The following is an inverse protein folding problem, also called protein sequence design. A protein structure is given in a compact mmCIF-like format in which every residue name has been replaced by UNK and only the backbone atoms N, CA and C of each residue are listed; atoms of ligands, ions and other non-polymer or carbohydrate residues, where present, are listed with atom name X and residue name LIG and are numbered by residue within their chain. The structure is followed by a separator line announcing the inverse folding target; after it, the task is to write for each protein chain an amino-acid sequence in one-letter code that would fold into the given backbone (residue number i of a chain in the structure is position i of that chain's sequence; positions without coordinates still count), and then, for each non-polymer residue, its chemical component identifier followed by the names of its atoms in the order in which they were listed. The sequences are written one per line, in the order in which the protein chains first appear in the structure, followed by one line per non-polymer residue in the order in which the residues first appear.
data_IF_325375232200
#
_entry.id   IF_325375232200
#
_cell.length_a   1.000
_cell.length_b   1.000
_cell.length_c   1.000
_cell.angle_alpha   90.00
_cell.angle_beta   90.00
_cell.angle_gamma   90.00
#
_symmetry.space_group_name_H-M   'P 1'
#
loop_
_entity.id
_entity.type
_entity.pdbx_description
1 polymer ?
#
# COMPACT_ATOMS: atom_id res chain seq x y z
N UNK A 1 12.52 23.37 8.64
CA UNK A 1 12.14 23.84 6.77
C UNK A 1 11.54 23.09 5.53
N UNK A 2 11.07 24.04 4.39
CA UNK A 2 10.28 23.13 3.40
C UNK A 2 11.24 22.76 2.54
N UNK A 3 10.86 21.84 1.84
CA UNK A 3 11.78 21.68 0.53
C UNK A 3 10.71 21.02 -0.48
N UNK A 4 10.84 21.82 -1.96
CA UNK A 4 10.34 21.12 -3.04
C UNK A 4 11.27 20.76 -3.58
N UNK A 5 10.89 19.50 -3.75
CA UNK A 5 11.47 18.67 -5.37
C UNK A 5 10.69 18.00 -6.32
N UNK A 6 11.59 18.38 -7.53
CA UNK A 6 10.54 18.00 -8.93
C UNK A 6 11.23 16.76 -8.91
N UNK A 7 10.04 15.97 -9.74
CA UNK A 7 10.26 14.46 -10.25
C UNK A 7 9.61 14.05 -11.39
N UNK A 8 10.54 13.12 -12.37
CA UNK A 8 9.62 12.40 -13.12
C UNK A 8 8.34 12.31 -13.36
N UNK A 9 8.20 11.36 -12.21
CA UNK A 9 6.61 11.32 -11.26
C UNK A 9 5.66 12.76 -10.94
N UNK A 10 6.33 13.67 -10.28
CA UNK A 10 5.59 14.72 -10.08
C UNK A 10 5.96 15.48 -9.08
N UNK A 11 5.62 16.42 -7.58
CA UNK A 11 6.63 17.33 -7.22
C UNK A 11 6.39 16.35 -5.71
N UNK A 12 7.58 16.52 -4.96
CA UNK A 12 7.68 16.25 -3.42
C UNK A 12 7.75 17.84 -2.91
N UNK A 13 6.96 17.80 -1.38
CA UNK A 13 6.92 18.69 -0.37
C UNK A 13 7.69 17.43 0.75
N UNK A 14 8.56 18.20 0.87
CA UNK A 14 9.38 17.62 2.02
C UNK A 14 9.78 18.71 3.16
N UNK A 15 9.34 17.85 4.50
CA UNK A 15 9.13 18.42 5.57
C UNK A 15 10.92 18.43 6.59
N UNK A 16 11.30 19.05 7.22
CA UNK A 16 12.58 18.95 7.65
C UNK A 16 12.89 19.82 8.62
N UNK A 17 13.21 18.71 10.11
CA UNK A 17 13.73 17.95 10.31
C UNK A 17 12.43 16.74 10.48
N UNK A 18 13.07 15.39 9.60
CA UNK A 18 11.80 14.65 9.63
C UNK A 18 11.69 14.22 8.48
N UNK A 19 11.05 13.07 7.82
CA UNK A 19 11.00 12.26 7.05
C UNK A 19 9.61 12.66 6.14
N UNK A 20 8.44 13.68 6.98
CA UNK A 20 7.72 13.35 6.27
C UNK A 20 7.69 14.78 4.76
N UNK A 21 7.08 13.36 3.53
CA UNK A 21 7.31 13.50 2.01
C UNK A 21 5.68 13.38 1.89
N UNK A 22 5.45 14.54 0.98
CA UNK A 22 4.29 14.24 0.03
C UNK A 22 4.26 14.79 -0.94
N UNK A 23 4.05 13.72 -1.80
CA UNK A 23 4.08 13.29 -3.28
C UNK A 23 2.30 13.65 -3.83
N UNK A 24 2.72 14.97 -4.69
CA UNK A 24 1.82 15.44 -5.56
C UNK A 24 2.16 14.57 -7.06
N UNK A 25 1.41 14.13 -7.30
CA UNK A 25 1.84 13.11 -8.90
C UNK A 25 0.84 13.80 -9.53
N UNK A 26 1.13 13.72 -10.70
CA UNK A 26 0.92 14.27 -12.30
C UNK A 26 -0.73 13.81 -12.48
N UNK A 27 -1.13 12.68 -11.70
CA UNK A 27 -2.84 12.31 -12.13
C UNK A 27 -3.45 13.30 -11.12
N UNK A 28 -3.30 14.14 -9.91
CA UNK A 28 -3.40 14.59 -9.28
C UNK A 28 -3.99 16.26 -9.97
N UNK A 29 -3.95 16.08 -10.87
CA UNK A 29 -3.55 17.53 -11.55
C UNK A 29 -2.24 18.24 -12.16
N UNK A 30 -1.53 17.89 -11.55
CA UNK A 30 -0.36 18.26 -12.22
C UNK A 30 -0.03 18.02 -13.99
N UNK A 31 0.43 19.29 -14.63
CA UNK A 31 0.56 18.71 -16.03
C UNK A 31 1.69 17.92 -16.49
N UNK A 32 1.76 17.03 -17.37
CA UNK A 32 3.11 16.18 -17.30
C UNK A 32 4.34 16.86 -17.94
N UNK A 33 5.34 16.60 -16.68
CA UNK A 33 6.46 16.90 -16.53
C UNK A 33 6.92 16.71 -17.95
N UNK A 34 7.38 16.34 -19.23
CA UNK A 34 8.18 15.66 -19.72
C UNK A 34 9.07 15.84 -20.38
N UNK A 35 10.57 15.53 -20.10
CA UNK A 35 11.54 15.61 -20.37
C UNK A 35 12.75 17.14 -19.03
N UNK A 36 13.64 17.36 -19.26
CA UNK A 36 14.42 18.04 -18.72
C UNK A 36 14.15 19.14 -18.93
N UNK A 37 13.42 20.19 -19.26
CA UNK A 37 12.56 21.59 -19.42
C UNK A 37 11.80 21.64 -18.30
N UNK A 38 11.50 21.00 -16.95
CA UNK A 38 11.04 22.26 -16.07
C UNK A 38 11.70 22.61 -15.28
N UNK A 39 11.09 23.82 -14.61
CA UNK A 39 12.28 24.36 -13.57
C UNK A 39 11.10 24.53 -12.20
N UNK A 40 11.80 24.70 -10.67
CA UNK A 40 10.95 24.45 -10.38
C UNK A 40 11.51 25.99 -9.26
N UNK A 41 10.95 26.62 -8.87
CA UNK A 41 11.11 27.87 -8.10
C UNK A 41 10.60 27.95 -6.52
N UNK A 42 11.44 27.67 -5.67
CA UNK A 42 10.91 28.33 -3.98
C UNK A 42 10.78 29.61 -4.12
N UNK A 43 9.82 29.77 -3.48
CA UNK A 43 8.98 31.69 -3.24
C UNK A 43 9.62 31.65 -1.56
N UNK A 44 10.39 32.82 -1.48
CA UNK A 44 10.18 32.99 0.58
C UNK A 44 9.25 32.56 1.54
N UNK A 45 7.58 32.87 0.89
CA UNK A 45 6.72 32.33 1.82
C UNK A 45 6.81 30.19 2.07
N UNK A 46 7.38 29.71 1.03
CA UNK A 46 7.62 28.23 1.06
C UNK A 46 6.60 27.70 -0.23
N UNK A 47 6.27 28.51 -0.84
CA UNK A 47 4.98 28.29 -2.09
C UNK A 47 6.39 27.67 -3.26
N UNK A 48 5.63 26.84 -4.05
CA UNK A 48 6.41 26.74 -5.28
C UNK A 48 5.89 26.67 -6.60
N UNK A 49 6.92 27.43 -7.42
CA UNK A 49 5.94 27.72 -8.82
C UNK A 49 6.82 26.98 -10.10
N UNK A 50 6.33 26.10 -10.52
CA UNK A 50 6.55 24.85 -11.33
C UNK A 50 6.64 25.31 -12.52
N UNK A 51 7.39 25.58 -13.46
CA UNK A 51 6.85 25.66 -14.60
C UNK A 51 7.65 24.76 -16.24
N UNK A 52 7.11 24.71 -16.94
CA UNK A 52 7.49 23.44 -18.13
C UNK A 52 6.80 24.18 -19.07
N UNK A 53 6.89 23.36 -20.68
CA UNK A 53 6.55 23.45 -21.81
C UNK A 53 5.03 23.71 -22.11
N UNK A 54 4.53 22.83 -21.29
CA UNK A 54 2.77 23.09 -21.30
C UNK A 54 2.32 24.02 -20.30
N UNK A 55 2.85 25.10 -19.31
CA UNK A 55 2.33 26.01 -18.92
C UNK A 55 3.37 25.62 -17.07
N UNK A 56 2.37 26.85 -16.19
CA UNK A 56 3.38 26.92 -15.13
C UNK A 56 2.14 26.89 -13.80
N UNK A 57 2.40 26.35 -12.78
CA UNK A 57 1.96 25.82 -11.62
C UNK A 57 2.23 26.98 -10.75
N UNK A 58 1.28 27.76 -9.65
CA UNK A 58 1.85 27.60 -8.27
C UNK A 58 0.87 27.48 -7.57
N UNK A 59 1.69 26.73 -6.65
CA UNK A 59 1.61 25.59 -5.52
C UNK A 59 1.46 26.20 -4.12
N UNK A 60 0.21 26.37 -3.34
CA UNK A 60 0.61 27.09 -2.10
C UNK A 60 0.71 25.68 -1.21
N UNK A 61 1.54 26.16 0.06
CA UNK A 61 2.09 25.20 0.72
C UNK A 61 1.39 24.65 1.66
N UNK A 62 0.40 25.65 2.29
CA UNK A 62 -0.89 25.32 3.25
C UNK A 62 -1.88 24.59 2.56
N UNK A 63 -2.29 24.44 1.43
CA UNK A 63 -3.12 23.67 0.27
C UNK A 63 -2.51 21.76 0.39
N UNK A 64 -1.37 21.63 0.38
CA UNK A 64 -0.73 20.23 0.16
C UNK A 64 -1.41 19.79 1.53
N UNK A 65 -2.38 19.16 1.43
CA UNK A 65 -2.73 18.11 2.39
C UNK A 65 -1.86 16.56 2.48
N UNK A 66 -1.76 16.42 4.04
CA UNK A 66 -1.46 15.46 4.05
C UNK A 66 -1.89 14.32 4.93
N UNK A 67 -2.58 13.16 4.42
CA UNK A 67 -3.40 12.65 5.49
C UNK A 67 -2.85 11.25 6.15
N UNK A 68 -2.79 12.16 7.54
CA UNK A 68 -1.76 11.30 8.13
C UNK A 68 -3.15 10.48 8.86
N UNK A 69 -4.20 9.93 8.30
CA UNK A 69 -5.14 9.24 8.97
C UNK A 69 -4.86 7.65 8.91
N UNK A 70 -4.81 6.65 10.15
CA UNK A 70 -4.76 5.64 10.01
C UNK A 70 -5.75 4.80 9.72
N UNK A 71 -6.18 4.01 8.26
CA UNK A 71 -7.00 3.56 8.18
C UNK A 71 -6.92 2.11 9.24
N UNK A 72 -7.87 1.43 9.15
CA UNK A 72 -8.09 -0.01 9.09
C UNK A 72 -7.59 -1.00 7.90
N UNK A 73 -7.55 -1.78 8.53
CA UNK A 73 -6.94 -2.92 7.56
C UNK A 73 -8.00 -4.31 8.26
N UNK A 74 -8.51 -5.40 7.22
CA UNK A 74 -9.83 -6.31 7.88
C UNK A 74 -9.23 -7.37 6.52
N UNK A 75 -9.60 -8.41 7.02
CA UNK A 75 -9.75 -9.97 6.60
C UNK A 75 -10.71 -9.71 5.61
N UNK A 76 -11.08 -9.72 4.63
CA UNK A 76 -12.47 -9.87 3.79
C UNK A 76 -13.28 -11.53 3.67
N UNK A 77 -12.24 -12.39 3.37
CA UNK A 77 -12.37 -13.78 3.24
C UNK A 77 -10.98 -14.68 3.26
N UNK A 78 -10.99 -15.84 3.20
CA UNK A 78 -10.27 -16.95 3.26
C UNK A 78 -10.59 -17.81 2.42
N UNK A 79 -10.25 -18.28 1.00
CA UNK A 79 -10.89 -19.23 -0.17
C UNK A 79 -9.09 -20.40 0.10
N UNK A 80 -10.15 -21.56 0.06
CA UNK A 80 -9.16 -22.80 -0.22
C UNK A 80 -9.31 -23.41 -1.53
N UNK A 81 -8.35 -23.43 -2.36
CA UNK A 81 -8.38 -23.97 -4.29
C UNK A 81 -8.18 -25.61 -3.87
N UNK A 82 -8.70 -26.59 -4.10
CA UNK A 82 -8.44 -27.85 -4.65
C UNK A 82 -7.69 -27.93 -5.69
N UNK A 83 -6.81 -29.55 -6.32
CA UNK A 83 -6.12 -29.61 -6.99
C UNK A 83 -7.07 -29.48 -8.61
N UNK A 84 -8.52 -29.28 -8.74
CA UNK A 84 -9.52 -29.55 -9.70
C UNK A 84 -9.94 -27.74 -9.77
N UNK A 85 -8.95 -27.13 -9.33
CA UNK A 85 -9.47 -25.54 -8.72
C UNK A 85 -10.98 -25.67 -8.43
N UNK A 86 -11.45 -25.79 -7.70
CA UNK A 86 -12.93 -26.08 -6.57
C UNK A 86 -12.38 -25.10 -5.57
N UNK A 87 -12.82 -23.71 -5.17
CA UNK A 87 -12.89 -22.89 -4.51
C UNK A 87 -13.89 -23.63 -3.38
N UNK A 88 -13.50 -23.23 -2.14
CA UNK A 88 -14.10 -23.33 -0.50
C UNK A 88 -14.22 -22.80 0.00
N UNK A 89 -14.85 -21.54 0.76
CA UNK A 89 -14.66 -20.63 1.64
C UNK A 89 -14.74 -21.43 3.18
N UNK A 90 -12.90 -20.62 3.89
CA UNK A 90 -13.12 -21.32 4.98
C UNK A 90 -13.62 -20.47 5.94
N UNK A 91 -14.14 -20.54 7.19
CA UNK A 91 -13.86 -19.97 8.40
C UNK A 91 -13.22 -19.68 8.96
N UNK A 92 -13.14 -18.04 8.95
CA UNK A 92 -11.93 -16.96 8.89
C UNK A 92 -11.58 -17.51 10.64
N UNK A 93 -11.58 -18.29 11.42
CA UNK A 93 -11.42 -18.21 12.89
C UNK A 93 -10.58 -19.83 13.13
N UNK A 94 -10.62 -20.58 12.12
CA UNK A 94 -10.22 -21.98 12.01
C UNK A 94 -9.96 -22.38 10.90
N UNK A 95 -9.00 -21.50 9.84
CA UNK A 95 -8.46 -22.51 9.05
C UNK A 95 -7.61 -23.61 8.76
N UNK A 96 -8.14 -24.30 8.46
CA UNK A 96 -7.27 -25.84 8.12
C UNK A 96 -7.36 -26.19 6.76
N UNK A 97 -6.43 -26.16 6.27
CA UNK A 97 -5.70 -27.08 5.05
C UNK A 97 -4.99 -28.25 5.07
N UNK A 98 -5.51 -29.09 4.30
CA UNK A 98 -5.04 -30.29 4.11
C UNK A 98 -4.14 -30.54 2.52
N UNK A 99 -3.59 -31.76 2.43
CA UNK A 99 -2.70 -31.87 0.85
C UNK A 99 -4.02 -31.93 0.26
N UNK A 100 -5.24 -32.24 0.22
CA UNK A 100 -6.23 -32.03 -0.53
C UNK A 100 -6.22 -30.36 -1.20
N UNK A 101 -6.23 -29.51 -0.75
CA UNK A 101 -6.80 -27.93 -1.06
C UNK A 101 -5.25 -27.03 -1.12
N UNK A 102 -4.21 -27.18 -1.99
CA UNK A 102 -2.98 -26.94 -1.23
C UNK A 102 -3.00 -25.41 -1.86
N UNK A 103 -4.00 -24.40 -2.15
CA UNK A 103 -3.84 -23.18 -2.33
C UNK A 103 -4.51 -22.88 -1.13
N UNK A 104 -4.36 -21.34 -0.53
CA UNK A 104 -4.80 -20.53 0.22
C UNK A 104 -4.96 -19.07 -0.36
N UNK A 105 -6.20 -18.85 -0.35
CA UNK A 105 -6.13 -17.67 -1.08
C UNK A 105 -6.69 -16.61 0.04
N UNK A 106 -5.96 -15.80 0.63
CA UNK A 106 -6.67 -14.82 1.89
C UNK A 106 -7.21 -13.14 0.71
N UNK A 107 -8.30 -13.29 1.08
CA UNK A 107 -8.64 -11.97 0.73
C UNK A 107 -8.84 -10.88 1.63
N UNK A 108 -8.35 -9.46 1.41
CA UNK A 108 -8.53 -8.33 2.89
C UNK A 108 -8.44 -7.11 2.03
N UNK A 109 -8.96 -5.96 2.84
CA UNK A 109 -9.29 -4.54 2.57
C UNK A 109 -9.07 -3.62 3.17
N UNK A 110 -8.98 -2.61 3.13
CA UNK A 110 -8.47 -1.55 4.26
C UNK A 110 -9.32 -0.09 3.55
N UNK A 111 -10.70 -0.03 3.96
CA UNK A 111 -11.69 1.21 3.58
C UNK A 111 -11.01 2.54 3.53
N UNK A 112 -10.53 3.06 3.06
CA UNK A 112 -10.28 4.58 2.74
C UNK A 112 -11.42 5.89 1.70
N UNK A 113 -11.97 6.47 2.38
CA UNK A 113 -12.50 7.38 1.69
C UNK A 113 -11.74 8.78 0.60
N UNK A 114 -10.58 8.67 1.09
CA UNK A 114 -9.49 9.38 0.78
C UNK A 114 -8.27 8.44 -0.41
N UNK A 115 -8.33 8.81 -1.75
CA UNK A 115 -7.20 8.19 -2.92
C UNK A 115 -7.58 6.68 -2.41
N UNK A 116 -8.69 6.11 -2.46
CA UNK A 116 -8.80 4.70 -1.66
C UNK A 116 -7.71 3.50 -2.91
N UNK A 117 -7.68 4.29 -3.84
CA UNK A 117 -6.70 3.56 -5.24
C UNK A 117 -5.60 3.72 -4.89
N UNK A 118 -4.63 4.55 -3.98
CA UNK A 118 -3.04 4.65 -3.45
C UNK A 118 -2.81 3.63 -2.51
N UNK A 119 -3.82 3.43 -2.19
CA UNK A 119 -3.66 2.21 -0.53
C UNK A 119 -2.86 1.30 -1.27
N UNK A 120 -1.90 0.82 -0.55
CA UNK A 120 -0.79 -0.24 -0.53
C UNK A 120 -0.75 -0.71 0.97
N UNK A 121 -0.17 -2.12 0.50
CA UNK A 121 -0.21 -3.44 1.33
C UNK A 121 0.89 -4.56 1.48
N UNK A 122 1.16 -4.19 2.83
CA UNK A 122 2.32 -5.47 3.20
C UNK A 122 2.01 -6.17 3.98
N UNK A 123 2.46 -7.91 3.66
CA UNK A 123 2.10 -8.97 4.60
C UNK A 123 3.32 -9.75 5.12
N UNK A 124 3.33 -10.19 5.83
CA UNK A 124 4.08 -11.53 6.46
C UNK A 124 3.32 -12.58 6.90
N UNK A 125 3.94 -13.82 6.64
CA UNK A 125 3.80 -15.19 7.35
C UNK A 125 5.00 -15.57 8.29
N UNK A 126 4.47 -15.64 9.71
CA UNK A 126 4.88 -16.02 10.56
C UNK A 126 5.28 -17.40 10.29
N UNK A 127 6.70 -17.72 10.78
CA UNK A 127 7.33 -19.57 10.41
C UNK A 127 7.56 -20.03 9.10
N UNK A 128 7.47 -18.53 7.69
CA UNK A 128 7.86 -19.07 6.65
C UNK A 128 8.38 -17.70 6.03
N UNK A 129 8.55 -16.11 6.18
CA UNK A 129 8.98 -15.33 5.67
C UNK A 129 9.85 -14.79 7.10
N UNK A 130 11.33 -14.22 6.52
CA UNK A 130 11.93 -13.34 7.45
C UNK A 130 11.29 -11.66 7.69
N UNK A 131 11.17 -11.64 6.55
CA UNK A 131 10.81 -9.91 6.40
C UNK A 131 9.48 -9.80 5.61
N UNK A 132 8.76 -8.74 5.86
CA UNK A 132 7.97 -7.98 5.43
C UNK A 132 7.99 -7.95 4.04
N UNK A 133 6.82 -8.66 2.91
CA UNK A 133 6.74 -8.57 1.69
C UNK A 133 5.74 -7.59 1.14
N UNK A 134 6.08 -6.60 0.08
CA UNK A 134 5.76 -5.73 -0.37
C UNK A 134 4.43 -5.87 -1.06
N UNK A 135 3.32 -5.90 -1.17
CA UNK A 135 2.63 -6.44 -2.23
C UNK A 135 1.53 -5.63 -2.93
N UNK A 136 1.91 -4.29 -2.90
CA UNK A 136 1.47 -2.83 -3.55
C UNK A 136 0.38 -2.84 -3.58
N UNK A 137 -0.67 -2.45 -4.59
CA UNK A 137 -2.10 -2.77 -4.56
C UNK A 137 -2.90 -3.81 -4.27
N UNK A 138 -2.08 -5.10 -4.56
CA UNK A 138 -3.26 -6.37 -4.36
C UNK A 138 -3.35 -6.61 -3.14
N UNK A 139 -4.92 -6.79 -3.13
CA UNK A 139 -6.10 -7.14 -1.94
C UNK A 139 -6.03 -8.74 -1.75
N UNK A 140 -5.29 -9.76 -2.14
CA UNK A 140 -5.17 -10.74 -1.85
C UNK A 140 -3.75 -11.08 -1.88
N UNK A 141 -3.29 -12.29 -0.94
CA UNK A 141 -2.46 -13.28 -0.71
C UNK A 141 -2.93 -14.38 -1.43
N UNK A 142 -1.85 -15.23 -2.37
CA UNK A 142 -1.86 -16.35 -2.91
C UNK A 142 -1.47 -17.41 -2.42
N UNK A 143 -0.99 -18.35 -1.14
CA UNK A 143 0.00 -19.29 -0.55
C UNK A 143 0.09 -20.78 -1.25
N UNK A 144 0.97 -21.46 -1.65
CA UNK A 144 1.21 -22.49 -2.07
C UNK A 144 2.51 -23.04 -1.59
N UNK A 145 2.20 -24.35 -1.49
CA UNK A 145 3.67 -25.10 -0.89
C UNK A 145 4.22 -25.35 0.24
N UNK A 146 3.34 -24.56 1.27
CA UNK A 146 3.75 -24.59 2.66
C UNK A 146 3.67 -25.91 3.56
N UNK A 147 4.82 -25.94 3.79
CA UNK A 147 4.72 -27.73 4.78
C UNK A 147 3.73 -27.83 6.02
N UNK A 148 3.86 -28.64 6.47
CA UNK A 148 2.77 -29.23 7.08
C UNK A 148 3.01 -28.21 8.83
N UNK A 149 2.30 -27.42 9.50
CA UNK A 149 2.59 -26.57 10.59
C UNK A 149 1.24 -25.54 10.69
N UNK A 150 2.04 -24.50 11.48
CA UNK A 150 1.01 -23.60 12.01
C UNK A 150 1.28 -22.20 11.28
N UNK A 151 1.15 -21.36 11.41
CA UNK A 151 0.89 -20.39 10.39
C UNK A 151 0.20 -18.86 11.10
N UNK A 152 0.95 -17.97 10.70
CA UNK A 152 -0.15 -16.79 10.81
C UNK A 152 0.65 -15.62 9.90
N UNK A 153 -0.76 -15.43 8.92
CA UNK A 153 -0.71 -14.32 8.01
C UNK A 153 -0.94 -12.81 8.84
N UNK A 154 -0.17 -12.23 8.21
CA UNK A 154 -0.46 -10.85 9.13
C UNK A 154 -0.59 -9.66 8.14
N UNK A 155 -1.27 -9.03 7.89
CA UNK A 155 -1.28 -7.48 7.14
C UNK A 155 -1.68 -6.38 7.34
N UNK A 156 -0.82 -6.02 6.85
CA UNK A 156 -0.46 -3.96 6.77
C UNK A 156 -1.06 -3.35 5.83
N UNK A 157 -1.29 -2.76 5.87
CA UNK A 157 -1.99 -1.03 4.82
C UNK A 157 -1.30 0.31 5.05
N UNK A 158 -0.80 0.77 4.11
CA UNK A 158 -0.89 2.40 3.85
C UNK A 158 -1.26 2.67 3.02
N UNK A 159 -1.72 4.50 3.60
CA UNK A 159 -2.39 5.02 3.23
C UNK A 159 -1.61 5.86 1.65
N UNK A 160 -2.67 6.77 1.09
CA UNK A 160 -1.82 7.62 0.14
C UNK A 160 -0.75 7.98 0.07
N UNK A 161 -0.69 8.75 1.42
CA UNK A 161 0.71 9.04 1.75
C UNK A 161 2.12 8.50 2.91
N UNK A 162 1.85 7.33 2.82
CA UNK A 162 2.31 5.98 3.15
C UNK A 162 2.09 5.74 5.05
N UNK A 163 1.24 6.40 4.94
CA UNK A 163 1.07 5.98 6.46
C UNK A 163 0.53 4.29 6.92
N UNK A 164 0.89 4.08 8.02
CA UNK A 164 0.59 2.49 8.36
C UNK A 164 -0.64 2.30 8.98
N UNK A 165 -1.39 1.53 8.62
CA UNK A 165 -2.84 1.21 8.94
C UNK A 165 -2.66 1.27 10.72
N UNK A 166 -3.94 1.44 11.73
CA UNK A 166 -4.04 1.51 13.10
C UNK A 166 -3.84 0.10 13.76
N UNK A 167 -4.16 -0.51 12.74
CA UNK A 167 -4.36 -2.24 13.67
C UNK A 167 -3.34 -3.24 11.62
N UNK A 168 -2.98 -4.43 12.58
CA UNK A 168 -2.78 -5.53 12.13
C UNK A 168 -3.62 -6.41 11.56
N UNK A 169 -4.37 -6.85 10.63
CA UNK A 169 -4.75 -7.92 10.37
C UNK A 169 -4.34 -8.81 10.50
N UNK A 170 -4.73 -10.09 11.11
CA UNK A 170 -4.25 -11.12 11.69
C UNK A 170 -4.91 -12.62 10.97
N UNK A 171 -4.64 -13.70 10.96
CA UNK A 171 -5.19 -14.78 10.52
C UNK A 171 -4.50 -15.85 10.80
N UNK A 172 -4.67 -16.98 11.34
CA UNK A 172 -3.89 -18.65 12.02
C UNK A 172 -5.11 -19.26 11.27
N UNK A 173 -3.92 -20.02 10.47
CA UNK A 173 -4.09 -21.04 9.89
C UNK A 173 -3.39 -22.73 9.88
N UNK A 174 -3.70 -23.75 9.73
CA UNK A 174 -3.24 -24.96 9.91
C UNK A 174 -2.84 -25.81 8.64
N UNK A 175 -1.86 -26.66 8.44
CA UNK A 175 -2.03 -26.88 7.22
C UNK A 175 -1.13 -28.52 8.22
N UNK A 176 -2.48 -29.39 8.03
CA UNK A 176 -2.26 -30.51 8.14
C UNK A 176 -1.61 -32.00 7.20
N UNK A 177 -0.40 -32.53 8.32
CA UNK A 177 0.08 -33.56 7.08
C UNK A 177 -1.12 -34.90 6.42
N UNK A 178 -0.65 -34.95 5.11
CA UNK A 178 -1.56 -36.45 4.70
C UNK A 178 -1.60 -37.26 5.10
#
# INVERSE_FOLDING_TARGET
SLLWALTKSGLSLIKTPGPEIKNIHIDEGLIEFTGTQASLVSTENGNALVMGLKGHYFIEKNLVYINEFEQKVAIESVSLIDRNNKKYVAPINNVKVTHKTPTINILYTSPSFYKANKTTYSYFIEGYHETWIDNGKRRYIELQGLDPGQYVAQIKSYNSDGYESKNTANINFKIIPP
#
